data_IF_592177839585
#
_entry.id   IF_592177839585
#
_cell.length_a   1.000
_cell.length_b   1.000
_cell.length_c   1.000
_cell.angle_alpha   90.00
_cell.angle_beta   90.00
_cell.angle_gamma   90.00
#
_symmetry.space_group_name_H-M   'P 1'
#
loop_
_entity.id
_entity.type
_entity.pdbx_description
1 polymer ?
#
# COMPACT_ATOMS: atom_id res chain seq x y z
N UNK A 1 24.79 15.81 -10.28
CA UNK A 1 23.66 16.31 -11.54
C UNK A 1 22.35 16.55 -10.93
N UNK A 2 21.17 16.91 -10.73
CA UNK A 2 20.19 16.83 -10.51
C UNK A 2 19.39 16.45 -11.64
N UNK A 3 18.77 15.24 -11.37
CA UNK A 3 17.29 14.51 -12.85
C UNK A 3 16.09 14.92 -12.05
N UNK A 4 15.13 15.39 -12.68
CA UNK A 4 14.08 15.26 -12.67
C UNK A 4 13.53 13.97 -12.56
N UNK A 5 12.73 13.25 -11.31
CA UNK A 5 11.98 11.71 -11.45
C UNK A 5 10.87 12.33 -12.56
N UNK A 6 9.99 13.26 -11.87
CA UNK A 6 9.09 13.29 -11.88
C UNK A 6 8.51 15.02 -13.02
N UNK A 7 7.40 14.94 -13.88
CA UNK A 7 7.25 15.77 -14.53
C UNK A 7 6.06 16.26 -14.54
N UNK A 8 5.15 17.21 -13.98
CA UNK A 8 3.93 17.86 -14.17
C UNK A 8 2.69 16.83 -14.41
N UNK A 9 2.64 15.87 -13.22
CA UNK A 9 1.66 15.31 -12.53
C UNK A 9 0.53 15.59 -11.87
N UNK A 10 -0.28 15.90 -12.57
CA UNK A 10 -2.10 16.34 -12.15
C UNK A 10 -2.87 15.29 -12.10
N UNK A 11 -3.08 14.75 -11.03
CA UNK A 11 -3.99 13.09 -10.44
C UNK A 11 -4.59 13.65 -9.56
N UNK A 12 -6.30 13.35 -9.52
CA UNK A 12 -7.15 13.29 -8.37
C UNK A 12 -7.64 11.76 -8.69
N UNK A 13 -7.28 11.25 -7.32
CA UNK A 13 -8.36 9.90 -6.97
C UNK A 13 -9.40 10.00 -5.88
N UNK A 14 -10.24 9.31 -6.07
CA UNK A 14 -11.27 9.55 -5.32
C UNK A 14 -11.65 8.65 -4.39
N UNK A 15 -12.22 8.99 -3.16
CA UNK A 15 -12.58 7.41 -2.07
C UNK A 15 -12.98 6.65 -2.24
N UNK A 16 -12.70 5.40 -2.16
CA UNK A 16 -13.05 4.46 -2.41
C UNK A 16 -12.67 3.90 -3.88
N UNK A 17 -12.11 4.12 -4.76
CA UNK A 17 -11.24 3.86 -5.97
C UNK A 17 -10.25 3.27 -6.12
N UNK A 18 -10.27 2.27 -6.56
CA UNK A 18 -9.42 0.96 -6.84
C UNK A 18 -8.73 1.62 -8.20
N UNK A 19 -7.13 2.24 -8.13
CA UNK A 19 -6.11 3.05 -9.02
C UNK A 19 -5.04 1.45 -9.40
N UNK A 20 -4.83 1.74 -10.42
CA UNK A 20 -3.57 0.90 -10.70
C UNK A 20 -2.98 1.65 -11.53
N UNK A 21 -1.36 1.81 -11.56
CA UNK A 21 -0.16 2.82 -11.73
C UNK A 21 0.33 1.41 -12.64
N UNK A 22 0.74 1.60 -13.38
CA UNK A 22 1.49 1.02 -14.56
C UNK A 22 2.95 1.90 -15.26
N UNK A 23 3.85 1.20 -15.06
CA UNK A 23 5.31 2.13 -16.24
C UNK A 23 6.35 1.13 -16.12
N UNK A 24 7.13 1.05 -16.87
CA UNK A 24 8.48 0.35 -17.20
C UNK A 24 9.28 0.71 -15.78
N UNK A 25 10.34 0.68 -15.49
CA UNK A 25 11.55 0.46 -14.65
C UNK A 25 12.16 1.74 -15.18
N UNK A 26 12.30 2.77 -14.17
CA UNK A 26 12.78 4.01 -14.80
C UNK A 26 11.52 5.15 -14.85
N UNK A 27 10.35 4.78 -14.68
CA UNK A 27 9.19 5.92 -15.42
C UNK A 27 8.97 6.48 -14.56
N UNK A 28 9.13 5.95 -13.27
CA UNK A 28 8.88 6.97 -12.15
C UNK A 28 8.14 7.06 -10.80
N UNK A 29 7.66 5.64 -11.22
CA UNK A 29 6.52 4.53 -10.47
C UNK A 29 6.64 4.85 -8.77
N UNK A 30 8.64 4.53 -8.16
CA UNK A 30 8.34 4.35 -7.24
C UNK A 30 8.73 5.83 -6.17
N UNK A 31 9.37 6.73 -7.37
CA UNK A 31 9.37 8.05 -6.61
C UNK A 31 7.58 8.59 -6.74
N UNK A 32 6.91 8.08 -7.74
CA UNK A 32 5.09 8.78 -7.75
C UNK A 32 4.47 8.15 -6.11
N UNK A 33 5.17 6.89 -5.65
CA UNK A 33 4.03 6.41 -4.71
C UNK A 33 4.96 6.61 -3.44
N UNK A 34 6.16 7.11 -3.31
CA UNK A 34 6.84 7.59 -2.12
C UNK A 34 6.15 9.13 -1.98
N UNK A 35 5.74 10.14 -2.64
CA UNK A 35 4.90 11.34 -2.50
C UNK A 35 3.69 10.86 -2.06
N UNK A 36 3.00 9.97 -1.83
CA UNK A 36 2.06 9.70 -1.77
C UNK A 36 1.64 9.70 -0.39
N UNK A 37 2.43 9.26 0.31
CA UNK A 37 2.71 8.91 1.34
C UNK A 37 3.55 10.23 2.62
N UNK A 38 3.80 11.24 1.93
CA UNK A 38 4.65 11.93 2.32
C UNK A 38 6.25 11.56 2.81
N UNK A 39 6.77 10.65 2.15
CA UNK A 39 8.23 9.74 2.44
C UNK A 39 8.59 11.36 0.96
N UNK A 40 8.71 11.55 0.42
CA UNK A 40 9.36 12.89 -0.63
C UNK A 40 8.41 13.78 -0.72
N UNK A 41 8.89 14.75 -0.76
CA UNK A 41 8.14 16.38 -1.17
C UNK A 41 8.23 16.86 -2.38
N UNK A 42 7.07 17.21 -3.44
CA UNK A 42 7.57 17.46 -4.55
C UNK A 42 8.36 18.70 -4.73
N UNK A 43 9.16 19.03 -5.76
CA UNK A 43 9.94 20.42 -5.87
C UNK A 43 9.30 21.43 -6.18
N UNK A 44 8.14 20.97 -6.85
CA UNK A 44 7.25 22.23 -7.02
C UNK A 44 5.53 21.49 -7.25
N UNK A 45 4.71 21.93 -6.96
CA UNK A 45 3.36 21.37 -6.38
C UNK A 45 2.78 21.02 -5.01
N UNK A 46 2.07 20.29 -4.78
CA UNK A 46 1.17 19.87 -3.46
C UNK A 46 0.79 18.45 -3.97
N UNK A 47 0.70 17.59 -2.72
CA UNK A 47 0.31 16.43 -2.76
C UNK A 47 -0.58 16.82 -1.32
N UNK A 48 -2.03 16.54 -1.57
CA UNK A 48 -2.89 16.29 -0.65
C UNK A 48 -3.90 15.10 -0.45
N UNK A 49 -4.40 15.20 0.65
CA UNK A 49 -5.01 14.07 1.55
C UNK A 49 -6.05 14.46 1.97
N UNK A 50 -7.41 14.35 1.55
CA UNK A 50 -8.51 14.91 2.30
C UNK A 50 -8.61 16.29 2.75
N UNK A 51 -7.91 17.18 1.56
CA UNK A 51 -7.69 18.65 1.52
C UNK A 51 -6.35 19.13 2.71
N UNK A 52 -5.52 18.35 3.15
CA UNK A 52 -4.40 18.51 3.79
C UNK A 52 -3.42 18.38 3.32
N UNK A 53 -2.65 19.16 2.76
CA UNK A 53 -1.07 18.57 2.50
C UNK A 53 -0.08 18.39 3.45
N UNK A 54 -0.11 17.06 3.01
CA UNK A 54 0.87 16.01 3.33
C UNK A 54 2.46 16.09 3.72
N UNK A 55 3.18 17.46 3.10
CA UNK A 55 4.10 17.93 3.08
C UNK A 55 4.35 18.57 4.24
N UNK A 56 3.02 19.10 4.71
CA UNK A 56 3.35 20.32 5.81
C UNK A 56 3.80 19.38 7.26
N UNK A 57 4.27 20.67 8.35
CA UNK A 57 5.06 20.14 9.20
C UNK A 57 3.89 20.06 10.71
N UNK A 58 2.39 20.26 9.99
CA UNK A 58 1.76 20.18 11.14
C UNK A 58 1.13 18.97 11.67
N UNK A 59 0.62 19.25 12.79
CA UNK A 59 -0.05 17.41 13.20
C UNK A 59 -1.59 17.32 12.52
N UNK A 60 -2.09 18.21 11.85
CA UNK A 60 -3.06 17.36 10.94
C UNK A 60 -2.51 16.51 9.59
N UNK A 61 -1.35 17.38 9.25
CA UNK A 61 -1.07 16.40 8.21
C UNK A 61 0.25 15.64 8.29
N UNK A 62 0.74 15.34 10.10
CA UNK A 62 0.94 14.36 10.45
C UNK A 62 -0.11 12.83 10.61
N UNK A 63 -1.14 13.42 10.95
CA UNK A 63 -1.80 12.54 10.88
C UNK A 63 -2.95 11.76 9.62
N UNK A 64 -2.81 12.42 8.87
CA UNK A 64 -3.12 12.30 6.94
C UNK A 64 -2.04 11.41 6.49
N UNK A 65 -0.88 11.50 7.29
CA UNK A 65 0.27 10.44 6.48
C UNK A 65 -0.11 9.74 7.73
N UNK A 66 -0.75 9.74 8.28
CA UNK A 66 -0.93 7.88 9.13
C UNK A 66 -1.62 7.20 8.36
N UNK A 67 -2.83 7.81 7.58
CA UNK A 67 -3.79 7.25 7.11
C UNK A 67 -3.60 6.78 6.04
N UNK A 68 -2.25 7.25 5.38
CA UNK A 68 -1.91 6.33 4.01
C UNK A 68 -0.88 5.02 4.05
N UNK A 69 -1.45 3.90 4.39
CA UNK A 69 -0.39 2.99 4.96
C UNK A 69 0.11 2.18 3.08
N UNK A 70 1.32 1.86 3.30
CA UNK A 70 2.28 1.84 2.56
C UNK A 70 2.44 0.13 2.63
N UNK A 71 2.99 -0.70 1.59
CA UNK A 71 3.18 -1.50 1.24
C UNK A 71 4.23 -1.88 0.50
N UNK A 72 5.40 -2.05 1.10
CA UNK A 72 6.27 -1.97 -0.13
C UNK A 72 6.73 -3.15 -0.79
N UNK A 73 7.84 -2.86 -2.09
CA UNK A 73 7.66 -4.28 -2.63
C UNK A 73 8.60 -5.21 -1.60
N UNK A 74 8.87 -6.28 -1.46
CA UNK A 74 9.28 -7.51 -0.26
C UNK A 74 8.53 -7.15 0.91
N UNK A 75 7.67 -6.78 1.61
CA UNK A 75 7.21 -6.09 2.57
C UNK A 75 7.64 -7.07 3.86
N UNK A 76 7.90 -8.27 3.55
CA UNK A 76 8.49 -9.68 4.90
C UNK A 76 9.50 -8.82 5.26
N UNK A 77 10.76 -8.34 4.51
CA UNK A 77 12.02 -8.27 4.78
C UNK A 77 11.90 -6.87 5.51
N UNK A 78 10.66 -6.05 6.15
CA UNK A 78 10.64 -5.09 7.37
C UNK A 78 10.45 -5.52 8.16
N UNK A 79 10.08 -6.93 8.68
CA UNK A 79 10.00 -8.01 9.57
C UNK A 79 11.22 -7.77 10.82
N UNK A 80 10.91 -7.41 11.82
CA UNK A 80 11.92 -7.22 12.85
C UNK A 80 12.04 -7.73 14.57
N UNK A 81 10.70 -7.87 14.91
CA UNK A 81 10.06 -8.15 16.33
C UNK A 81 10.70 -9.61 16.17
N UNK A 82 10.43 -10.38 17.73
CA UNK A 82 10.48 -11.77 18.03
C UNK A 82 9.07 -12.24 17.86
N UNK A 83 8.22 -12.16 17.93
CA UNK A 83 6.98 -12.36 17.57
C UNK A 83 5.85 -12.11 16.50
N UNK A 84 4.95 -12.50 16.00
CA UNK A 84 4.31 -11.58 14.88
C UNK A 84 3.18 -10.58 14.97
N UNK A 85 2.78 -10.93 16.84
CA UNK A 85 1.80 -9.93 17.27
C UNK A 85 2.63 -8.55 17.51
N UNK A 86 3.77 -8.70 18.18
CA UNK A 86 4.94 -7.69 18.24
C UNK A 86 4.93 -6.88 17.23
N UNK A 87 5.42 -7.55 15.96
CA UNK A 87 5.59 -6.99 14.62
C UNK A 87 4.43 -6.44 14.29
N UNK A 88 2.94 -6.47 14.29
CA UNK A 88 2.04 -6.18 13.57
C UNK A 88 1.45 -4.76 14.90
N UNK A 89 1.88 -4.92 16.22
CA UNK A 89 1.54 -4.04 17.65
C UNK A 89 2.69 -2.52 17.34
N UNK A 90 3.50 -2.52 16.27
CA UNK A 90 4.70 -1.80 16.37
C UNK A 90 3.89 -0.23 16.01
N UNK A 91 2.98 -0.85 14.82
CA UNK A 91 2.93 0.79 14.48
C UNK A 91 1.86 1.61 15.38
N UNK A 92 0.77 0.50 15.93
CA UNK A 92 -0.18 0.96 16.48
C UNK A 92 0.34 1.44 18.07
N UNK A 93 1.60 1.06 18.35
CA UNK A 93 2.44 1.55 20.00
C UNK A 93 2.61 2.59 19.31
N UNK A 94 3.42 2.76 18.22
CA UNK A 94 3.94 4.26 17.86
C UNK A 94 2.75 5.39 17.56
N UNK A 95 1.46 5.25 17.75
CA UNK A 95 0.55 5.81 17.62
C UNK A 95 -0.10 6.54 18.92
N UNK A 96 0.85 5.58 19.83
CA UNK A 96 0.26 6.35 21.45
C UNK A 96 -1.19 5.54 21.53
N UNK A 97 -1.51 4.48 20.98
CA UNK A 97 -3.05 4.04 21.44
C UNK A 97 -2.60 2.99 22.69
N UNK A 98 -3.51 2.80 23.66
CA UNK A 98 -3.58 2.31 24.75
C UNK A 98 -3.06 0.31 24.45
N UNK A 99 -2.67 0.13 25.56
CA UNK A 99 -2.36 -1.37 25.61
C UNK A 99 -3.70 -2.00 25.36
N UNK A 100 -4.65 -2.04 25.48
CA UNK A 100 -5.93 -2.77 24.89
C UNK A 100 -6.68 -2.36 23.51
N UNK A 101 -6.22 -0.91 23.35
CA UNK A 101 -6.40 -0.31 21.75
C UNK A 101 -5.22 -1.46 20.64
N UNK A 102 -4.56 -1.33 21.29
CA UNK A 102 -3.11 -1.74 20.43
C UNK A 102 -3.16 -3.45 20.51
N UNK A 103 -4.17 -4.20 21.53
CA UNK A 103 -4.42 -5.56 21.55
C UNK A 103 -5.87 -5.79 20.81
N UNK A 104 -6.55 -5.01 20.46
CA UNK A 104 -7.39 -5.25 19.33
C UNK A 104 -7.33 -5.21 18.04
N UNK A 105 -6.13 -4.27 18.07
CA UNK A 105 -5.51 -4.03 16.14
C UNK A 105 -5.00 -4.89 15.97
N UNK A 106 -4.38 -5.55 16.78
CA UNK A 106 -3.60 -7.29 16.33
C UNK A 106 -4.07 -8.15 16.19
N UNK A 107 -5.45 -8.24 17.06
CA UNK A 107 -6.30 -9.11 16.94
C UNK A 107 -7.09 -9.55 15.62
N UNK A 108 -7.83 -7.77 15.55
CA UNK A 108 -8.44 -7.45 14.08
C UNK A 108 -7.77 -7.94 12.88
N UNK A 109 -6.77 -7.34 12.82
CA UNK A 109 -5.87 -7.03 11.64
C UNK A 109 -5.06 -8.47 11.18
N UNK A 110 -4.60 -9.76 12.53
CA UNK A 110 -4.65 -10.80 12.24
C UNK A 110 -5.87 -12.13 12.24
N UNK A 111 -6.58 -11.47 12.68
CA UNK A 111 -8.35 -12.01 11.67
C UNK A 111 -8.27 -11.96 9.95
N UNK A 112 -7.93 -10.71 9.96
CA UNK A 112 -8.51 -10.37 8.91
C UNK A 112 -7.26 -10.47 7.58
N UNK A 113 -6.54 -10.83 7.73
CA UNK A 113 -5.44 -11.65 6.82
C UNK A 113 -5.44 -13.30 7.23
N UNK A 114 -6.07 -13.80 7.81
CA UNK A 114 -6.49 -15.17 7.80
C UNK A 114 -5.30 -15.50 8.61
N UNK A 115 -5.07 -15.29 9.75
CA UNK A 115 -3.92 -16.11 10.74
C UNK A 115 -4.70 -15.79 11.94
N UNK A 116 -4.40 -17.17 12.50
CA UNK A 116 -5.09 -17.39 13.53
C UNK A 116 -4.47 -16.54 15.12
N UNK A 117 -5.31 -16.07 15.94
CA UNK A 117 -4.52 -15.22 16.80
C UNK A 117 -3.68 -16.23 17.76
N UNK A 118 -4.74 -17.26 17.81
CA UNK A 118 -4.12 -18.17 19.11
C UNK A 118 -3.05 -18.90 18.69
N UNK A 119 -2.65 -19.33 17.93
CA UNK A 119 -1.71 -20.41 16.74
C UNK A 119 -0.59 -19.46 16.57
N UNK A 120 -0.55 -18.07 16.04
CA UNK A 120 0.05 -17.64 15.37
C UNK A 120 0.85 -16.36 16.11
N UNK A 121 -0.07 -15.52 17.39
CA UNK A 121 0.96 -14.33 17.90
C UNK A 121 2.06 -14.68 18.36
N UNK A 122 2.73 -15.75 18.92
CA UNK A 122 3.42 -15.75 19.70
C UNK A 122 4.54 -16.40 19.37
N UNK A 123 4.28 -16.81 17.75
CA UNK A 123 5.54 -17.40 17.12
C UNK A 123 6.39 -15.90 16.01
N UNK A 124 7.71 -16.95 15.94
CA UNK A 124 8.15 -15.99 15.18
C UNK A 124 8.17 -15.64 13.77
N UNK A 125 7.87 -14.87 13.43
CA UNK A 125 7.66 -14.72 12.00
C UNK A 125 8.70 -14.89 10.79
N UNK A 126 10.13 -15.13 11.07
CA UNK A 126 10.58 -15.64 10.38
C UNK A 126 10.75 -17.10 10.41
N UNK A 127 9.92 -17.82 11.09
CA UNK A 127 9.51 -19.38 10.98
C UNK A 127 8.48 -19.62 9.82
N UNK A 128 8.12 -18.57 9.28
CA UNK A 128 7.14 -18.55 8.58
C UNK A 128 7.20 -18.42 7.17
N UNK A 129 6.05 -19.41 6.30
CA UNK A 129 6.53 -19.37 4.70
C UNK A 129 6.55 -17.95 4.02
N UNK A 130 7.13 -17.99 2.99
CA UNK A 130 7.44 -16.08 2.59
C UNK A 130 5.95 -15.67 2.27
N UNK A 131 4.72 -16.15 1.87
CA UNK A 131 3.57 -15.93 1.99
C UNK A 131 2.91 -15.37 2.95
N UNK A 132 3.29 -16.47 4.13
CA UNK A 132 2.76 -16.31 5.59
C UNK A 132 3.71 -14.68 5.81
N UNK A 133 4.66 -14.59 6.09
CA UNK A 133 5.59 -13.76 5.97
C UNK A 133 4.92 -12.20 5.88
N UNK A 134 4.48 -12.43 4.04
CA UNK A 134 3.77 -10.85 3.82
C UNK A 134 2.46 -10.72 4.66
N UNK A 135 1.73 -11.81 4.67
CA UNK A 135 1.30 -11.39 5.57
C UNK A 135 0.79 -10.64 6.73
N UNK A 136 1.26 -11.22 7.65
CA UNK A 136 2.15 -10.59 8.43
C UNK A 136 2.66 -8.77 8.27
N UNK A 137 3.41 -8.75 7.47
CA UNK A 137 3.55 -7.33 7.03
C UNK A 137 2.23 -6.55 6.80
N UNK A 138 1.49 -6.76 5.82
CA UNK A 138 0.43 -6.59 5.42
C UNK A 138 -0.44 -5.70 6.68
N UNK A 139 -0.47 -7.20 7.56
CA UNK A 139 -1.13 -6.70 8.70
C UNK A 139 -0.93 -5.58 9.81
N UNK A 140 0.31 -5.54 9.60
CA UNK A 140 1.41 -4.49 10.31
C UNK A 140 0.40 -3.18 9.81
N UNK A 141 0.53 -3.31 8.40
CA UNK A 141 -0.29 -2.17 7.60
C UNK A 141 -1.88 -1.82 8.25
N UNK A 142 -2.28 -2.64 7.90
CA UNK A 142 -4.10 -2.99 8.24
C UNK A 142 -4.12 -2.58 9.62
N UNK A 143 -3.49 -2.49 10.93
CA UNK A 143 -3.26 -2.54 12.42
C UNK A 143 -3.34 -1.05 12.58
N UNK A 144 -2.88 -0.24 11.25
CA UNK A 144 -3.04 1.19 11.85
C UNK A 144 -4.19 1.09 11.19
N UNK A 145 -5.44 1.19 10.42
CA UNK A 145 -6.63 1.65 10.00
C UNK A 145 -6.69 2.66 9.28
N UNK A 146 -5.33 2.32 8.28
CA UNK A 146 -5.64 3.11 6.71
C UNK A 146 -6.82 3.37 6.16
N UNK A 147 -6.97 5.10 5.44
CA UNK A 147 -8.21 4.97 4.58
C UNK A 147 -7.72 5.12 3.07
N UNK A 148 -6.51 5.13 2.43
CA UNK A 148 -5.85 4.77 1.81
C UNK A 148 -4.37 3.57 1.70
N UNK A 149 -4.61 2.71 1.07
CA UNK A 149 -3.27 1.88 0.85
C UNK A 149 -2.79 1.79 -0.59
N UNK A 150 -1.75 1.92 -0.29
CA UNK A 150 -0.57 2.24 -1.85
C UNK A 150 0.08 0.65 -1.55
N UNK A 151 0.30 0.10 -2.42
CA UNK A 151 1.07 -1.45 -2.41
C UNK A 151 1.70 -1.35 -4.04
N UNK A 152 3.03 -1.55 -3.51
CA UNK A 152 4.18 -1.68 -4.82
C UNK A 152 4.51 -2.68 -4.62
N UNK A 153 4.59 -3.41 -6.09
CA UNK A 153 4.23 -4.90 -6.50
C UNK A 153 4.24 -6.16 -5.22
N UNK A 154 3.21 -6.30 -4.87
CA UNK A 154 2.83 -6.48 -4.02
C UNK A 154 2.64 -8.16 -3.96
N UNK A 155 2.85 -8.75 -5.12
CA UNK A 155 2.99 -10.21 -5.15
C UNK A 155 4.66 -10.56 -5.72
N UNK A 156 5.73 -9.51 -5.59
CA UNK A 156 7.05 -9.52 -6.11
C UNK A 156 7.52 -10.50 -5.17
N UNK A 157 8.21 -12.09 -6.28
CA UNK A 157 8.79 -13.26 -6.01
C UNK A 157 7.94 -14.27 -5.17
N UNK A 158 6.60 -13.94 -5.71
CA UNK A 158 5.41 -15.17 -4.93
C UNK A 158 5.58 -16.23 -6.07
N UNK A 159 5.16 -17.51 -5.77
CA UNK A 159 4.82 -18.18 -6.34
C UNK A 159 3.16 -17.90 -7.08
N UNK A 160 2.15 -18.54 -7.86
CA UNK A 160 1.12 -18.15 -8.39
C UNK A 160 0.22 -18.48 -7.74
N UNK A 161 0.53 -19.49 -6.74
CA UNK A 161 -0.83 -19.82 -5.42
C UNK A 161 -0.44 -18.39 -4.39
N UNK A 162 0.61 -18.06 -3.93
CA UNK A 162 0.89 -17.36 -2.92
C UNK A 162 0.35 -15.87 -3.54
N UNK A 163 0.78 -15.74 -5.21
CA UNK A 163 0.52 -14.14 -5.75
C UNK A 163 -1.58 -14.33 -5.71
N UNK A 164 -2.47 -15.29 -5.77
CA UNK A 164 -3.67 -15.37 -5.91
C UNK A 164 -3.73 -14.35 -4.69
N UNK A 165 -3.24 -15.75 -3.47
CA UNK A 165 -3.86 -15.26 -2.27
C UNK A 165 -3.96 -13.45 -1.67
N UNK A 166 -2.71 -13.06 -2.18
CA UNK A 166 -2.75 -12.01 -1.79
C UNK A 166 -3.36 -10.89 -2.70
N UNK A 167 -3.73 -10.98 -3.53
CA UNK A 167 -5.00 -10.73 -4.88
C UNK A 167 -5.87 -10.73 -4.06
N UNK A 168 -6.32 -11.68 -3.78
CA UNK A 168 -7.45 -11.98 -2.99
C UNK A 168 -7.83 -11.02 -1.24
N UNK A 169 -6.74 -11.23 -0.84
CA UNK A 169 -6.52 -10.04 0.58
C UNK A 169 -6.86 -8.97 -0.37
N UNK A 170 -5.95 -8.35 -1.07
CA UNK A 170 -6.27 -7.09 -1.33
C UNK A 170 -7.53 -6.85 -2.08
N UNK A 171 -8.10 -7.26 -2.63
CA UNK A 171 -9.79 -7.30 -3.13
C UNK A 171 -10.53 -7.52 -1.95
N UNK A 172 -10.01 -8.00 -0.74
CA UNK A 172 -11.24 -8.61 0.48
C UNK A 172 -11.25 -6.94 1.06
N UNK A 173 -9.75 -6.50 1.13
CA UNK A 173 -9.77 -5.00 2.29
C UNK A 173 -10.48 -4.01 1.08
N UNK A 174 -10.16 -4.09 -0.03
CA UNK A 174 -11.18 -2.67 -0.50
C UNK A 174 -12.81 -2.96 -0.91
N UNK A 175 -13.33 -3.88 -0.33
CA UNK A 175 -14.91 -4.28 -0.80
C UNK A 175 -15.42 -4.57 0.81
N UNK A 176 -14.11 -5.26 1.50
CA UNK A 176 -15.08 -5.09 3.20
C UNK A 176 -15.11 -3.70 3.92
N UNK A 177 -13.37 -3.34 3.69
CA UNK A 177 -13.79 -1.94 4.23
C UNK A 177 -13.39 -0.57 3.77
N UNK A 178 -13.63 -0.28 2.63
CA UNK A 178 -14.04 0.40 1.50
C UNK A 178 -12.62 1.56 1.50
N UNK A 179 -11.55 0.80 2.10
CA UNK A 179 -10.33 1.34 1.31
C UNK A 179 -10.08 1.63 -0.32
N UNK A 180 -9.38 2.74 0.01
CA UNK A 180 -8.56 3.59 -1.39
C UNK A 180 -7.76 2.62 -1.48
N UNK A 181 -7.98 1.69 -2.58
CA UNK A 181 -6.47 1.25 -2.96
C UNK A 181 -5.68 1.95 -4.62
N UNK A 182 -4.39 2.11 -4.04
CA UNK A 182 -3.36 2.56 -5.24
C UNK A 182 -2.81 1.21 -5.30
N UNK A 183 -2.36 0.61 -6.27
CA UNK A 183 -1.82 -0.86 -6.95
C UNK A 183 -0.56 -0.12 -7.87
N UNK A 184 0.82 -0.69 -7.54
CA UNK A 184 1.61 -0.38 -8.44
C UNK A 184 2.43 -1.62 -8.92
N UNK A 185 1.84 -1.83 -10.11
CA UNK A 185 2.72 -3.40 -10.79
C UNK A 185 3.05 -2.93 -12.43
N UNK A 186 3.77 -3.80 -12.84
CA UNK A 186 4.19 -3.97 -14.19
C UNK A 186 3.24 -4.95 -14.71
N UNK A 187 2.50 -5.62 -14.26
CA UNK A 187 2.17 -6.73 -14.87
C UNK A 187 0.57 -5.94 -15.17
N UNK A 188 -0.03 -6.17 -16.22
CA UNK A 188 -1.26 -5.45 -16.75
C UNK A 188 -2.28 -6.39 -16.73
N UNK A 189 -1.88 -7.66 -16.58
CA UNK A 189 -3.51 -8.61 -16.94
C UNK A 189 -3.59 -8.29 -15.34
N UNK A 190 -2.76 -8.57 -14.05
CA UNK A 190 -3.26 -8.32 -12.98
C UNK A 190 -3.68 -7.08 -12.36
N UNK A 191 -3.15 -6.09 -13.03
CA UNK A 191 -4.00 -4.41 -12.43
C UNK A 191 -5.37 -4.75 -13.49
N UNK A 192 -5.67 -4.90 -14.68
CA UNK A 192 -6.97 -5.00 -15.19
C UNK A 192 -8.20 -5.57 -14.60
N UNK A 193 -7.33 -6.94 -13.64
CA UNK A 193 -8.55 -7.78 -13.17
C UNK A 193 -9.03 -6.85 -12.06
N UNK A 194 -8.43 -5.68 -11.40
CA UNK A 194 -8.47 -5.83 -10.25
C UNK A 194 -8.94 -4.10 -10.29
N UNK A 195 -8.07 -3.16 -10.82
CA UNK A 195 -8.32 -1.92 -11.07
C UNK A 195 -9.78 -1.40 -11.89
N UNK A 196 -9.86 -0.36 -11.11
CA UNK A 196 -11.05 0.15 -12.18
C UNK A 196 -11.01 1.55 -13.26
N UNK A 197 -9.75 1.89 -12.83
CA UNK A 197 -8.71 2.86 -13.41
C UNK A 197 -7.59 2.56 -13.64
N UNK A 198 -6.83 3.13 -14.42
CA UNK A 198 -5.75 2.74 -14.91
C UNK A 198 -5.05 3.80 -15.05
N UNK A 199 -3.99 4.33 -14.52
CA UNK A 199 -2.62 5.02 -14.93
C UNK A 199 -1.78 4.90 -15.88
N UNK A 200 -0.93 5.08 -16.44
CA UNK A 200 0.18 4.47 -17.01
C UNK A 200 1.08 5.38 -17.25
N UNK A 201 2.51 5.49 -16.13
CA UNK A 201 3.58 6.53 -16.01
C UNK A 201 4.65 5.99 -16.94
N UNK A 202 4.82 7.08 -17.74
CA UNK A 202 6.47 7.29 -18.87
C UNK A 202 7.36 8.19 -18.79
N UNK A 203 8.78 7.99 -18.21
CA UNK A 203 9.76 9.19 -18.26
C UNK A 203 9.10 9.89 -17.29
N UNK A 204 8.70 9.55 -16.16
CA UNK A 204 8.34 10.58 -15.00
C UNK A 204 6.75 11.84 -15.81
N UNK A 205 6.04 11.07 -16.30
CA UNK A 205 4.32 11.75 -16.95
C UNK A 205 3.97 10.34 -17.29
N UNK A 206 2.59 11.01 -16.89
CA UNK A 206 1.69 10.59 -16.85
C UNK A 206 0.79 10.70 -18.42
N UNK A 207 1.16 9.36 -19.09
CA UNK A 207 0.39 9.30 -20.82
C UNK A 207 -0.54 8.66 -21.19
N UNK A 208 -1.17 7.84 -20.06
CA UNK A 208 -2.96 7.03 -20.30
C UNK A 208 -3.07 7.61 -18.82
N UNK A 209 -4.84 7.68 -18.66
CA UNK A 209 -5.45 7.58 -17.56
C UNK A 209 -6.77 7.58 -18.30
N UNK A 210 -7.08 5.90 -17.66
CA UNK A 210 -8.59 5.88 -18.18
C UNK A 210 -9.02 4.60 -17.83
N UNK A 211 -9.90 3.72 -17.98
CA UNK A 211 -10.44 2.53 -17.77
C UNK A 211 -9.39 1.32 -18.48
N UNK A 212 -9.41 0.35 -17.43
CA UNK A 212 -8.50 -0.53 -18.45
C UNK A 212 -8.97 -1.31 -19.27
N UNK A 213 -9.99 -1.31 -19.64
CA UNK A 213 -10.82 -1.85 -20.87
C UNK A 213 -10.32 -0.92 -22.45
N UNK A 214 -10.50 0.49 -21.67
CA UNK A 214 -10.58 1.48 -22.92
C UNK A 214 -8.98 1.77 -23.58
N UNK A 215 -8.24 1.59 -22.54
CA UNK A 215 -6.80 1.69 -22.49
C UNK A 215 -5.99 0.68 -23.70
N UNK A 216 -6.69 -0.62 -23.14
CA UNK A 216 -6.09 -1.91 -23.93
C UNK A 216 -6.98 -2.10 -25.44
N UNK A 217 -8.18 -1.54 -25.49
CA UNK A 217 -8.56 -1.82 -26.89
C UNK A 217 -7.72 -0.34 -27.66
N UNK A 218 -7.04 0.44 -27.04
CA UNK A 218 -6.84 1.66 -27.86
C UNK A 218 -5.11 1.37 -28.68
N UNK A 219 -4.31 -0.28 -28.21
CA UNK A 219 -3.49 -0.40 -28.62
C UNK A 219 -3.25 -1.34 -28.80
#
# INVERSE_FOLDING_TARGET
FEKTALHGISLTIENGEFLGVIGHTGSGKSTFVQHLNGLLHPTTGTVTVNGVDISASTEEAKKMRHKVGMVFQYPEHQLFEETIAEDIAFGPKNLGLSADEVDERVRDAMKFVGLDYNTYAERSPFHLSGGQMRRVAIAGVVAMNPDFLVLDEPSAGLDPFGREEIFEEIIHLHKEKGITVILVSHNMEDISRMASRLVVLDKGRIVLDGEPMDIFNNH
#
